data_IF_755806949851
#
_entry.id   IF_755806949851
#
_cell.length_a   1.000
_cell.length_b   1.000
_cell.length_c   1.000
_cell.angle_alpha   90.00
_cell.angle_beta   90.00
_cell.angle_gamma   90.00
#
_symmetry.space_group_name_H-M   'P 1'
#
loop_
_entity.id
_entity.type
_entity.pdbx_description
1 polymer ?
#
# COMPACT_ATOMS: atom_id res chain seq x y z
N UNK A 1 -40.06 -85.33 -22.04
CA UNK A 1 -39.88 -83.98 -22.94
C UNK A 1 -38.83 -82.86 -21.76
N UNK A 2 -37.76 -82.80 -22.45
CA UNK A 2 -36.95 -81.95 -22.26
C UNK A 2 -36.90 -80.79 -22.59
N UNK A 3 -36.92 -79.96 -21.14
CA UNK A 3 -36.66 -78.50 -21.75
C UNK A 3 -35.42 -78.08 -21.07
N UNK A 4 -34.53 -77.18 -21.80
CA UNK A 4 -33.18 -77.20 -21.29
C UNK A 4 -33.39 -75.51 -21.37
N UNK A 5 -32.40 -75.37 -20.05
CA UNK A 5 -32.29 -73.65 -19.44
C UNK A 5 -31.22 -73.17 -20.18
N UNK A 6 -31.00 -72.38 -20.55
CA UNK A 6 -29.99 -71.64 -21.05
C UNK A 6 -29.48 -70.53 -20.38
N UNK A 7 -28.72 -70.80 -19.77
CA UNK A 7 -27.64 -69.39 -18.56
C UNK A 7 -27.12 -68.77 -19.64
N UNK A 8 -27.48 -67.48 -19.04
CA UNK A 8 -27.16 -66.42 -19.93
C UNK A 8 -26.12 -65.46 -19.01
N UNK A 9 -24.83 -66.04 -19.17
CA UNK A 9 -23.73 -64.92 -18.38
C UNK A 9 -23.66 -63.24 -18.47
N UNK A 10 -24.33 -62.65 -17.70
CA UNK A 10 -23.84 -61.19 -17.77
C UNK A 10 -22.69 -60.92 -17.39
N UNK A 11 -21.22 -60.47 -17.82
CA UNK A 11 -20.37 -59.98 -17.79
C UNK A 11 -20.61 -58.78 -17.37
N UNK A 12 -20.13 -57.92 -16.20
CA UNK A 12 -20.20 -56.51 -15.31
C UNK A 12 -18.82 -56.09 -15.93
N UNK A 13 -19.41 -55.40 -16.56
CA UNK A 13 -18.04 -54.68 -17.20
C UNK A 13 -17.54 -53.45 -16.12
N UNK A 14 -16.69 -53.38 -15.23
CA UNK A 14 -16.29 -52.60 -14.26
C UNK A 14 -15.60 -51.53 -15.12
N UNK A 15 -16.52 -50.39 -15.27
CA UNK A 15 -15.96 -49.14 -16.15
C UNK A 15 -14.69 -48.25 -14.95
N UNK A 16 -13.53 -48.90 -14.82
CA UNK A 16 -12.28 -47.94 -14.22
C UNK A 16 -12.45 -46.52 -14.27
N UNK A 17 -13.26 -45.94 -13.53
CA UNK A 17 -13.23 -44.35 -14.04
C UNK A 17 -12.05 -43.60 -13.34
N UNK A 18 -10.91 -43.08 -14.20
CA UNK A 18 -9.46 -42.53 -13.83
C UNK A 18 -9.34 -40.90 -13.95
N UNK A 19 -9.94 -40.57 -12.51
CA UNK A 19 -10.34 -39.13 -12.22
C UNK A 19 -8.78 -38.64 -12.39
N UNK A 20 -8.05 -38.23 -13.69
CA UNK A 20 -6.54 -37.48 -12.88
C UNK A 20 -7.29 -36.23 -12.32
N UNK A 21 -6.89 -36.01 -11.17
CA UNK A 21 -6.77 -35.11 -10.60
C UNK A 21 -5.44 -34.14 -10.94
N UNK A 22 -5.53 -33.30 -11.79
CA UNK A 22 -4.54 -32.09 -11.89
C UNK A 22 -4.37 -31.41 -11.11
N UNK A 23 -3.29 -31.45 -10.10
CA UNK A 23 -2.78 -30.62 -9.07
C UNK A 23 -2.22 -29.37 -9.77
N UNK A 24 -2.46 -28.34 -10.05
CA UNK A 24 -2.22 -27.18 -10.25
C UNK A 24 -1.40 -27.03 -9.35
N UNK A 25 -0.34 -27.18 -9.01
CA UNK A 25 1.01 -26.20 -8.26
C UNK A 25 1.11 -25.02 -8.31
N UNK A 26 0.16 -24.04 -8.22
CA UNK A 26 0.55 -22.66 -7.80
C UNK A 26 1.89 -22.50 -7.53
N UNK A 27 3.42 -22.64 -7.59
CA UNK A 27 4.05 -22.10 -7.65
C UNK A 27 4.17 -20.54 -7.41
N UNK A 28 3.77 -19.93 -6.09
CA UNK A 28 4.17 -18.31 -5.63
C UNK A 28 5.38 -17.99 -6.42
N UNK A 29 6.03 -17.49 -7.51
CA UNK A 29 6.81 -16.95 -7.67
C UNK A 29 6.80 -15.76 -7.03
N UNK A 30 7.32 -15.71 -5.66
CA UNK A 30 7.67 -14.79 -4.93
C UNK A 30 8.94 -13.46 -5.68
N UNK A 31 8.20 -12.71 -6.66
CA UNK A 31 8.97 -11.52 -7.24
C UNK A 31 9.38 -10.74 -6.60
N UNK A 32 10.68 -11.27 -5.79
CA UNK A 32 11.56 -10.37 -4.99
C UNK A 32 11.85 -8.92 -6.08
N UNK A 33 10.95 -7.98 -5.50
CA UNK A 33 11.90 -6.54 -5.63
C UNK A 33 12.95 -6.55 -5.77
N UNK A 34 14.32 -5.98 -6.53
CA UNK A 34 15.39 -6.36 -6.63
C UNK A 34 15.69 -5.10 -5.38
N UNK A 35 16.31 -6.11 -4.38
CA UNK A 35 16.54 -5.59 -3.59
C UNK A 35 17.98 -5.54 -2.87
N UNK A 36 18.52 -4.42 -2.99
CA UNK A 36 20.13 -4.46 -2.63
C UNK A 36 20.42 -4.42 -0.99
N UNK A 37 20.95 -5.26 -1.03
CA UNK A 37 20.96 -6.39 0.41
C UNK A 37 22.02 -5.13 1.38
N UNK A 38 22.80 -4.06 0.58
CA UNK A 38 23.79 -3.25 1.22
C UNK A 38 23.18 -2.03 1.17
N UNK A 39 21.98 -1.28 0.66
CA UNK A 39 21.31 -0.65 0.91
C UNK A 39 21.13 -0.13 2.43
N UNK A 40 21.06 0.80 3.22
CA UNK A 40 20.60 1.34 4.41
C UNK A 40 19.07 1.37 4.47
N UNK A 41 19.06 0.64 5.61
CA UNK A 41 17.17 1.06 5.62
C UNK A 41 16.67 2.08 5.90
N UNK A 42 16.44 2.89 4.84
CA UNK A 42 15.91 4.11 4.59
C UNK A 42 14.32 4.11 5.03
N UNK A 43 13.65 2.95 5.11
CA UNK A 43 11.97 3.07 5.27
C UNK A 43 12.20 2.64 7.30
N UNK A 44 13.26 2.05 8.12
CA UNK A 44 13.15 2.15 9.24
C UNK A 44 13.86 3.42 9.62
N UNK A 45 14.50 3.76 8.98
CA UNK A 45 14.91 4.99 9.56
C UNK A 45 13.87 6.37 9.08
N UNK A 46 13.27 6.31 8.50
CA UNK A 46 12.14 6.97 8.23
C UNK A 46 11.24 7.19 8.97
N UNK A 47 10.81 5.81 9.45
CA UNK A 47 9.69 5.12 10.40
C UNK A 47 10.05 5.36 11.90
N UNK A 48 10.91 5.65 12.13
CA UNK A 48 11.93 5.90 13.17
C UNK A 48 11.86 7.52 13.52
N UNK A 49 12.21 8.57 12.49
CA UNK A 49 11.74 10.12 12.84
C UNK A 49 10.07 10.41 12.84
N UNK A 50 8.79 9.65 11.93
CA UNK A 50 8.22 9.86 12.02
C UNK A 50 6.88 9.55 13.41
N UNK A 51 7.68 8.60 13.96
CA UNK A 51 7.59 8.30 15.46
C UNK A 51 6.79 9.09 16.72
N UNK A 52 8.08 10.08 16.51
CA UNK A 52 7.51 11.68 17.39
C UNK A 52 6.00 11.69 17.18
N UNK A 53 6.13 12.35 15.89
CA UNK A 53 4.92 13.03 15.05
C UNK A 53 3.31 12.18 15.32
N UNK A 54 3.68 10.83 15.39
CA UNK A 54 2.44 10.03 15.62
C UNK A 54 2.01 9.50 17.24
N UNK A 55 3.03 9.90 17.78
CA UNK A 55 3.39 9.54 19.33
C UNK A 55 2.65 11.56 19.79
N UNK A 56 2.52 12.38 19.11
CA UNK A 56 1.80 13.58 19.12
C UNK A 56 0.46 13.50 18.76
N UNK A 57 0.19 13.06 17.88
CA UNK A 57 -1.20 13.52 17.52
C UNK A 57 -1.73 12.46 18.54
N UNK A 58 -1.12 11.24 19.05
CA UNK A 58 -1.69 9.95 20.40
C UNK A 58 -1.89 10.81 21.76
N UNK A 59 -0.86 11.61 21.73
CA UNK A 59 -1.05 12.23 22.95
C UNK A 59 -2.50 13.16 22.61
N UNK A 60 -2.51 14.39 21.43
CA UNK A 60 -3.39 15.29 21.64
C UNK A 60 -4.97 14.49 21.55
N UNK A 61 -5.23 13.23 21.59
CA UNK A 61 -6.13 12.96 21.94
C UNK A 61 -7.24 13.21 23.66
N UNK A 62 -6.30 13.58 24.36
CA UNK A 62 -6.11 13.41 25.97
C UNK A 62 -6.42 15.02 26.07
N UNK A 63 -6.79 16.04 25.16
CA UNK A 63 -6.66 17.35 25.18
C UNK A 63 -7.92 18.19 24.10
N UNK A 64 -7.72 18.68 23.22
CA UNK A 64 -8.67 19.37 22.46
C UNK A 64 -8.86 19.26 20.97
N UNK A 65 -10.15 19.39 20.06
CA UNK A 65 -9.75 19.84 18.78
C UNK A 65 -8.40 20.19 18.02
N UNK A 66 -8.09 21.50 18.76
CA UNK A 66 -6.90 22.30 18.36
C UNK A 66 -5.63 21.85 18.56
N UNK A 67 -5.27 20.64 19.33
CA UNK A 67 -4.28 20.07 19.70
C UNK A 67 -4.10 18.94 18.06
N UNK A 68 -5.38 18.54 18.06
CA UNK A 68 -4.70 17.41 17.01
C UNK A 68 -4.52 18.06 16.01
N UNK A 69 -5.50 19.38 15.55
CA UNK A 69 -5.23 20.44 14.19
C UNK A 69 -3.43 20.32 14.49
N UNK A 70 -3.12 21.10 15.69
CA UNK A 70 -1.78 21.76 15.10
C UNK A 70 -0.66 19.72 15.27
N UNK A 71 -0.68 18.84 16.02
CA UNK A 71 -0.20 17.93 15.83
C UNK A 71 -0.33 17.31 14.68
N UNK A 72 -1.47 17.05 13.85
CA UNK A 72 -1.59 16.21 12.24
C UNK A 72 -0.83 18.20 11.14
N UNK A 73 -0.82 19.15 11.48
CA UNK A 73 -0.49 20.19 10.47
C UNK A 73 1.21 20.22 10.79
N UNK A 74 2.23 19.67 12.23
CA UNK A 74 3.22 19.57 12.15
C UNK A 74 3.71 17.80 11.14
N UNK A 75 3.12 17.46 11.82
CA UNK A 75 2.91 15.69 10.60
C UNK A 75 2.87 15.90 9.35
N UNK A 76 1.65 16.70 9.08
CA UNK A 76 2.35 16.95 7.16
C UNK A 76 3.24 17.68 7.03
N UNK A 77 3.72 19.05 7.43
CA UNK A 77 4.97 19.62 7.48
C UNK A 77 6.14 18.48 7.21
N UNK A 78 6.22 17.74 8.27
CA UNK A 78 7.25 17.03 8.03
C UNK A 78 7.75 15.92 7.27
N UNK A 79 6.12 14.99 6.66
CA UNK A 79 5.85 14.59 5.88
C UNK A 79 6.45 14.94 4.47
N UNK A 80 6.09 16.05 4.10
CA UNK A 80 6.29 17.19 3.08
C UNK A 80 8.08 17.03 2.86
N UNK A 81 8.71 17.56 4.05
CA UNK A 81 10.19 17.29 3.88
C UNK A 81 10.76 15.97 4.11
N UNK A 82 10.28 15.10 4.33
CA UNK A 82 11.04 13.66 4.05
C UNK A 82 10.24 13.64 2.52
N UNK A 83 9.35 13.80 2.23
CA UNK A 83 8.70 13.64 0.76
C UNK A 83 10.00 14.48 -0.65
N UNK A 84 10.71 15.44 -0.39
CA UNK A 84 11.31 16.36 -1.00
C UNK A 84 13.04 15.57 -0.65
N UNK A 85 13.05 15.34 0.01
CA UNK A 85 14.09 14.26 1.05
C UNK A 85 14.33 13.16 -0.01
N UNK A 86 13.46 12.44 0.35
CA UNK A 86 13.03 11.23 -0.78
C UNK A 86 13.18 11.16 -2.53
N UNK A 87 12.89 11.93 -2.46
CA UNK A 87 12.62 12.18 -4.08
C UNK A 87 14.05 13.20 -4.46
N UNK A 88 14.43 14.08 -3.85
CA UNK A 88 15.66 14.67 -3.84
C UNK A 88 17.19 13.43 -4.34
N UNK A 89 17.17 12.48 -3.59
CA UNK A 89 18.07 11.18 -2.80
C UNK A 89 17.75 10.20 -4.69
N UNK A 90 16.56 10.08 -4.62
CA UNK A 90 16.50 9.53 -5.67
C UNK A 90 16.76 9.55 -7.28
N UNK A 91 16.38 10.97 -7.10
CA UNK A 91 17.07 11.65 -8.45
C UNK A 91 18.68 11.75 -8.77
N UNK A 92 19.53 11.45 -7.76
CA UNK A 92 20.98 11.60 -7.63
C UNK A 92 20.69 10.39 -8.35
N UNK A 93 20.47 9.57 -8.09
CA UNK A 93 20.69 7.71 -8.37
C UNK A 93 20.06 7.74 -10.02
N UNK A 94 19.42 8.28 -10.64
CA UNK A 94 18.78 7.99 -11.75
C UNK A 94 19.70 8.33 -13.32
N UNK A 95 19.25 7.34 -13.95
CA UNK A 95 19.70 8.21 -14.95
C UNK A 95 18.86 9.56 -16.19
N UNK A 96 19.12 10.21 -16.97
CA UNK A 96 18.77 11.38 -17.14
C UNK A 96 17.33 11.36 -17.72
N UNK A 97 16.79 10.26 -18.47
CA UNK A 97 15.53 9.74 -19.02
C UNK A 97 14.81 9.06 -17.36
N UNK A 98 14.82 8.75 -16.96
CA UNK A 98 14.39 7.85 -15.49
C UNK A 98 14.04 9.34 -14.48
N UNK A 99 15.09 10.18 -14.73
CA UNK A 99 14.55 11.50 -13.89
C UNK A 99 13.65 12.05 -14.83
N UNK A 100 13.71 12.17 -15.68
CA UNK A 100 12.40 13.00 -16.79
C UNK A 100 11.04 11.99 -16.18
N UNK A 101 11.31 11.03 -16.30
CA UNK A 101 10.12 10.10 -16.28
C UNK A 101 9.70 10.58 -14.88
N UNK A 102 10.50 10.69 -13.49
CA UNK A 102 10.03 10.56 -12.45
C UNK A 102 9.60 12.07 -11.88
N UNK A 103 10.20 13.12 -12.90
CA UNK A 103 9.76 14.63 -12.16
C UNK A 103 8.08 14.25 -13.36
N UNK A 104 7.93 13.49 -14.25
CA UNK A 104 6.46 13.78 -14.70
C UNK A 104 5.87 12.96 -13.79
N UNK A 105 5.86 12.03 -13.15
CA UNK A 105 5.26 11.18 -12.40
C UNK A 105 4.92 12.39 -11.12
N UNK A 106 6.07 12.80 -10.45
CA UNK A 106 6.03 13.56 -9.16
C UNK A 106 4.90 15.22 -9.19
N UNK A 107 4.87 15.25 -10.44
CA UNK A 107 4.23 16.18 -10.58
C UNK A 107 2.45 16.29 -10.90
N UNK A 108 2.20 14.72 -11.62
CA UNK A 108 1.10 14.65 -11.54
C UNK A 108 0.22 13.72 -10.51
N UNK A 109 1.25 13.37 -9.29
CA UNK A 109 0.76 13.09 -7.92
C UNK A 109 0.58 14.38 -7.40
N UNK A 110 1.66 15.16 -7.33
CA UNK A 110 1.00 15.96 -6.26
C UNK A 110 -0.21 16.93 -7.34
N UNK A 111 -0.65 16.81 -8.12
CA UNK A 111 -1.98 17.08 -9.00
C UNK A 111 -2.72 16.39 -7.98
N UNK A 112 -2.90 14.81 -8.03
CA UNK A 112 -3.37 14.10 -7.55
C UNK A 112 -4.00 14.36 -5.88
N UNK A 113 -2.50 14.64 -5.34
CA UNK A 113 -3.08 14.90 -3.74
C UNK A 113 -3.65 16.14 -3.68
N UNK A 114 -4.22 17.09 -4.18
CA UNK A 114 -4.63 18.09 -4.03
C UNK A 114 -5.66 18.25 -4.83
N UNK A 115 -6.08 17.16 -5.60
CA UNK A 115 -7.48 17.47 -5.43
C UNK A 115 -8.42 16.17 -4.55
N UNK A 116 -7.32 15.03 -4.03
CA UNK A 116 -7.96 14.27 -2.84
C UNK A 116 -8.03 15.17 -1.56
N UNK A 117 -6.97 16.25 -1.34
CA UNK A 117 -7.32 17.21 -0.32
C UNK A 117 -8.20 17.93 -0.72
N UNK A 118 -8.86 18.85 -1.39
CA UNK A 118 -9.98 19.54 -1.98
C UNK A 118 -11.23 18.50 -1.33
N UNK A 119 -11.33 16.86 -2.00
CA UNK A 119 -12.66 16.17 -1.55
C UNK A 119 -12.51 16.32 -0.31
N UNK A 120 -11.03 15.61 0.52
CA UNK A 120 -11.25 15.20 2.05
C UNK A 120 -11.55 16.71 2.58
N UNK A 121 -11.64 17.51 2.24
CA UNK A 121 -11.95 19.14 2.60
C UNK A 121 -13.32 19.60 2.96
N UNK A 122 -13.80 19.17 1.37
CA UNK A 122 -15.33 19.29 1.09
C UNK A 122 -16.46 17.84 1.40
N UNK A 123 -15.76 16.89 1.66
CA UNK A 123 -16.66 15.45 2.32
C UNK A 123 -16.66 15.38 4.18
N UNK A 124 -15.72 15.74 4.65
CA UNK A 124 -15.24 15.88 6.33
C UNK A 124 -15.37 16.93 6.38
N UNK A 125 -16.47 17.54 6.88
CA UNK A 125 -16.90 18.90 7.18
C UNK A 125 -17.53 19.13 8.97
N UNK A 126 -17.29 20.33 9.69
CA UNK A 126 -17.99 20.06 10.76
C UNK A 126 -19.15 20.10 10.89
N UNK A 127 -19.84 20.51 9.88
CA UNK A 127 -21.36 20.62 9.88
C UNK A 127 -22.04 18.96 10.02
N UNK A 128 -21.40 18.47 9.47
CA UNK A 128 -21.63 16.62 9.18
C UNK A 128 -20.90 16.11 10.32
N UNK A 129 -19.84 16.33 10.70
CA UNK A 129 -18.96 15.14 11.67
C UNK A 129 -18.64 15.93 12.85
N UNK A 130 -18.89 17.19 12.88
CA UNK A 130 -18.37 17.72 13.93
C UNK A 130 -17.32 18.44 13.97
N UNK A 131 -16.67 18.15 15.50
CA UNK A 131 -15.05 18.11 15.56
C UNK A 131 -14.43 17.10 15.16
N UNK A 132 -14.68 16.02 15.14
CA UNK A 132 -13.97 14.84 14.88
C UNK A 132 -13.75 15.11 12.99
N UNK A 133 -14.56 15.88 12.27
CA UNK A 133 -13.83 15.75 10.97
C UNK A 133 -12.35 16.66 10.62
N UNK A 134 -11.69 16.91 11.77
CA UNK A 134 -10.50 17.44 11.86
C UNK A 134 -9.35 16.86 11.57
N UNK A 135 -9.88 15.80 12.68
CA UNK A 135 -8.97 14.95 13.25
C UNK A 135 -8.78 13.75 11.85
N UNK A 136 -10.19 13.54 11.12
CA UNK A 136 -10.25 12.79 9.71
C UNK A 136 -9.53 12.89 8.71
N UNK A 137 -9.59 14.67 8.89
CA UNK A 137 -9.15 14.89 7.54
C UNK A 137 -7.50 15.12 7.74
N UNK A 138 -7.49 15.12 8.78
CA UNK A 138 -5.50 15.08 9.67
C UNK A 138 -4.68 13.47 9.16
N UNK A 139 -5.80 12.59 9.34
CA UNK A 139 -5.72 11.51 9.16
C UNK A 139 -5.56 10.87 7.74
N UNK A 140 -6.45 11.12 6.78
CA UNK A 140 -6.20 10.88 5.38
C UNK A 140 -5.07 11.36 4.27
N UNK A 141 -4.78 13.10 4.90
CA UNK A 141 -4.19 13.58 4.21
C UNK A 141 -2.77 13.19 4.42
N UNK A 142 -2.46 12.96 6.01
CA UNK A 142 -1.31 12.48 6.29
C UNK A 142 -0.64 11.16 5.66
N UNK A 143 -1.69 10.15 5.79
CA UNK A 143 -1.50 9.18 5.04
C UNK A 143 -1.54 8.72 3.48
N UNK A 144 -2.06 10.05 2.73
CA UNK A 144 -1.77 10.19 1.30
C UNK A 144 -0.51 10.40 1.36
N UNK A 145 0.09 11.08 2.26
CA UNK A 145 1.82 11.83 1.81
C UNK A 145 2.77 11.16 2.35
N UNK A 146 2.83 10.43 3.49
CA UNK A 146 3.35 9.27 4.16
C UNK A 146 3.72 7.63 2.95
N UNK A 147 2.38 7.45 2.57
CA UNK A 147 2.58 6.45 1.27
C UNK A 147 3.64 6.89 0.29
N UNK A 148 3.60 7.93 0.07
CA UNK A 148 4.45 8.59 -0.98
C UNK A 148 5.72 8.66 -0.30
N UNK A 149 6.02 8.94 0.95
CA UNK A 149 7.29 9.20 0.99
C UNK A 149 7.70 7.35 1.11
N UNK A 150 7.05 6.65 1.52
CA UNK A 150 7.46 5.07 1.57
C UNK A 150 8.17 4.74 0.44
N UNK A 151 7.51 4.83 -0.98
CA UNK A 151 6.79 4.47 -1.87
C UNK A 151 8.65 4.77 -2.68
N UNK A 152 8.50 6.29 -2.38
CA UNK A 152 10.30 6.69 -3.05
C UNK A 152 11.12 6.40 -2.39
N UNK A 153 11.18 6.09 -1.10
CA UNK A 153 12.39 5.64 -0.30
C UNK A 153 12.55 3.44 -0.57
N UNK A 154 11.29 3.28 -0.96
CA UNK A 154 11.65 1.83 -1.52
C UNK A 154 11.97 1.85 -2.97
N UNK A 155 11.95 2.89 -3.86
CA UNK A 155 12.54 2.88 -5.30
C UNK A 155 14.31 3.28 -4.37
N UNK A 156 14.50 3.75 -3.91
CA UNK A 156 16.29 4.40 -3.48
C UNK A 156 16.23 2.67 -2.83
N UNK A 157 16.11 2.09 -2.21
CA UNK A 157 16.67 0.99 -1.52
C UNK A 157 16.89 -0.25 -2.55
N UNK A 158 16.73 0.36 -4.15
CA UNK A 158 17.04 -0.35 -5.11
C UNK A 158 19.07 0.01 -5.85
N UNK A 159 19.06 0.76 -5.42
CA UNK A 159 20.36 1.81 -5.69
C UNK A 159 21.60 1.91 -4.61
#
# INVERSE_FOLDING_TARGET
MRVGSRIKNRSAGIFFNFVLTVFFICYSISVHAIDNPDAPDYIDAFQNRAQVYELNIRQAAAHTTQDYIAAYAAYEDFLDQELNSAYKQLMVQLSEEAQYALRSSQRKWLSYRNQEFDFIARNWTTAQFGSSSAISRGEYRTALIKNRVILLLQYLKNY
#
